data_IF_835497594304
#
_entry.id   IF_835497594304
#
_cell.length_a   1.000
_cell.length_b   1.000
_cell.length_c   1.000
_cell.angle_alpha   90.00
_cell.angle_beta   90.00
_cell.angle_gamma   90.00
#
_symmetry.space_group_name_H-M   'P 1'
#
loop_
_entity.id
_entity.type
_entity.pdbx_description
1 polymer ?
#
# COMPACT_ATOMS: atom_id res chain seq x y z
N UNK A 1 8.43 -35.32 -28.81
CA UNK A 1 7.08 -35.98 -28.09
C UNK A 1 6.17 -34.51 -28.35
N UNK A 2 5.18 -34.26 -28.28
CA UNK A 2 4.31 -33.03 -28.27
C UNK A 2 3.85 -33.07 -26.72
N UNK A 3 3.72 -31.90 -26.49
CA UNK A 3 3.74 -31.34 -24.61
C UNK A 3 2.22 -31.36 -24.80
N UNK A 4 1.89 -32.40 -24.14
CA UNK A 4 0.45 -32.19 -23.78
C UNK A 4 0.59 -31.12 -22.70
N UNK A 5 -1.04 -30.36 -22.35
CA UNK A 5 -1.42 -29.41 -21.86
C UNK A 5 -1.10 -29.85 -20.06
N UNK A 6 0.40 -29.59 -19.58
CA UNK A 6 0.88 -29.25 -18.80
C UNK A 6 -0.48 -28.14 -17.84
N UNK A 7 -0.88 -28.94 -16.36
CA UNK A 7 -1.02 -28.12 -15.56
C UNK A 7 -1.22 -27.04 -14.71
N UNK A 8 -1.86 -26.03 -14.71
CA UNK A 8 -1.29 -24.54 -14.39
C UNK A 8 -0.35 -24.41 -13.51
N UNK A 9 -0.57 -25.27 -12.38
CA UNK A 9 -0.08 -25.21 -11.29
C UNK A 9 1.49 -25.96 -10.89
N UNK A 10 2.01 -27.00 -12.02
CA UNK A 10 3.26 -27.41 -12.86
C UNK A 10 4.20 -26.21 -13.24
N UNK A 11 3.14 -25.46 -14.33
CA UNK A 11 3.98 -24.46 -14.53
C UNK A 11 4.33 -22.94 -13.56
N UNK A 12 3.22 -23.06 -13.08
CA UNK A 12 3.79 -21.70 -11.33
C UNK A 12 5.27 -22.28 -10.85
N UNK A 13 4.92 -23.58 -10.64
CA UNK A 13 6.38 -24.02 -9.94
C UNK A 13 7.28 -23.95 -10.62
N UNK A 14 7.51 -24.17 -11.37
CA UNK A 14 8.55 -24.35 -12.40
C UNK A 14 8.77 -22.74 -12.36
N UNK A 15 7.93 -21.92 -12.81
CA UNK A 15 8.41 -20.40 -13.01
C UNK A 15 8.69 -19.48 -11.31
N UNK A 16 8.22 -20.34 -10.46
CA UNK A 16 8.91 -20.17 -9.04
C UNK A 16 10.66 -20.23 -8.80
N UNK A 17 10.33 -22.02 -9.12
CA UNK A 17 11.68 -22.24 -8.94
C UNK A 17 13.05 -21.50 -10.03
N UNK A 18 12.59 -21.17 -10.60
CA UNK A 18 13.40 -20.21 -12.08
C UNK A 18 14.02 -18.82 -11.24
N UNK A 19 12.46 -18.48 -10.85
CA UNK A 19 12.74 -16.61 -10.18
C UNK A 19 13.82 -16.77 -8.93
N UNK A 20 13.21 -18.09 -7.74
CA UNK A 20 14.05 -18.41 -6.82
C UNK A 20 15.61 -18.23 -7.22
N UNK A 21 16.10 -18.54 -8.64
CA UNK A 21 17.36 -19.49 -8.46
C UNK A 21 17.88 -20.74 -8.26
N UNK A 22 16.84 -21.20 -7.96
CA UNK A 22 17.31 -22.78 -8.23
C UNK A 22 17.40 -23.60 -9.06
N UNK A 23 16.69 -23.40 -10.17
CA UNK A 23 17.08 -23.42 -11.62
C UNK A 23 17.18 -22.51 -12.57
N UNK A 24 18.59 -22.21 -13.71
CA UNK A 24 18.03 -21.99 -14.62
C UNK A 24 17.04 -22.36 -15.91
N UNK A 25 16.58 -21.46 -16.10
CA UNK A 25 15.74 -21.66 -17.75
C UNK A 25 16.32 -23.16 -18.49
N UNK A 26 17.23 -22.92 -18.60
CA UNK A 26 17.89 -24.62 -19.45
C UNK A 26 17.79 -25.30 -18.27
N UNK A 27 18.39 -25.66 -17.61
CA UNK A 27 18.08 -26.58 -16.20
C UNK A 27 16.58 -27.01 -16.13
N UNK A 28 16.09 -25.37 -15.96
CA UNK A 28 14.07 -26.39 -15.57
C UNK A 28 13.86 -27.40 -17.08
N UNK A 29 13.92 -26.69 -18.52
CA UNK A 29 13.76 -27.01 -19.68
C UNK A 29 14.53 -28.44 -20.06
N UNK A 30 15.44 -28.83 -19.04
CA UNK A 30 16.13 -30.43 -18.69
C UNK A 30 15.60 -31.36 -18.11
N UNK A 31 14.91 -30.75 -16.83
CA UNK A 31 14.46 -31.39 -15.62
C UNK A 31 13.38 -31.73 -16.44
N UNK A 32 12.86 -30.75 -16.47
CA UNK A 32 11.04 -30.97 -16.72
C UNK A 32 11.07 -31.16 -18.69
N UNK A 33 11.97 -31.33 -19.59
CA UNK A 33 11.71 -31.83 -20.60
C UNK A 33 11.36 -31.31 -21.49
N UNK A 34 11.32 -29.68 -21.26
CA UNK A 34 10.57 -28.65 -21.97
C UNK A 34 11.59 -27.40 -22.83
N UNK A 35 11.41 -26.92 -23.82
CA UNK A 35 11.77 -26.33 -24.33
C UNK A 35 11.97 -24.87 -23.77
N UNK A 36 13.25 -24.42 -24.09
CA UNK A 36 13.61 -23.41 -23.25
C UNK A 36 12.56 -22.16 -23.78
N UNK A 37 12.43 -22.37 -24.98
CA UNK A 37 11.25 -21.65 -25.56
C UNK A 37 9.71 -21.25 -24.81
N UNK A 38 9.55 -22.42 -24.71
CA UNK A 38 8.35 -22.55 -24.03
C UNK A 38 8.09 -21.48 -22.49
N UNK A 39 9.30 -22.26 -21.84
CA UNK A 39 9.27 -21.81 -20.72
C UNK A 39 10.15 -19.80 -20.89
N UNK A 40 10.11 -19.55 -21.73
CA UNK A 40 10.56 -18.12 -21.88
C UNK A 40 9.58 -17.66 -22.10
N UNK A 41 8.51 -18.03 -22.62
CA UNK A 41 7.02 -17.73 -22.95
C UNK A 41 6.12 -17.95 -21.96
N UNK A 42 6.36 -18.09 -21.00
CA UNK A 42 5.17 -18.32 -19.69
C UNK A 42 6.13 -17.41 -18.50
N UNK A 43 7.58 -17.66 -18.46
CA UNK A 43 7.94 -15.94 -17.76
C UNK A 43 7.37 -14.87 -18.63
N UNK A 44 7.15 -14.55 -19.80
CA UNK A 44 7.16 -13.41 -19.97
C UNK A 44 5.38 -13.21 -19.46
N UNK A 45 4.67 -13.92 -19.64
CA UNK A 45 3.26 -13.79 -19.52
C UNK A 45 3.04 -13.70 -17.87
N UNK A 46 3.79 -13.79 -17.27
CA UNK A 46 4.02 -14.03 -15.47
C UNK A 46 4.08 -12.88 -15.11
N UNK A 47 5.42 -12.46 -15.84
CA UNK A 47 5.96 -10.95 -15.73
C UNK A 47 4.78 -9.53 -16.38
N UNK A 48 4.20 -10.13 -17.19
CA UNK A 48 2.85 -9.09 -17.65
C UNK A 48 1.78 -9.88 -16.38
N UNK A 49 1.60 -10.27 -16.13
CA UNK A 49 0.14 -10.76 -15.34
C UNK A 49 0.44 -9.59 -13.99
N UNK A 50 2.03 -10.37 -13.44
CA UNK A 50 2.16 -9.40 -12.07
C UNK A 50 2.08 -7.91 -12.71
N UNK A 51 2.53 -7.30 -13.61
CA UNK A 51 2.78 -5.99 -14.14
C UNK A 51 1.29 -5.01 -13.50
N UNK A 52 0.39 -5.89 -14.74
CA UNK A 52 -0.49 -5.78 -14.98
C UNK A 52 -1.38 -5.51 -13.26
N UNK A 53 -1.66 -6.57 -12.48
CA UNK A 53 -1.99 -6.39 -11.11
C UNK A 53 -1.22 -5.69 -10.22
N UNK A 54 0.05 -4.90 -10.36
CA UNK A 54 0.90 -4.02 -9.61
C UNK A 54 0.20 -2.66 -10.10
N UNK A 55 -0.25 -2.58 -11.17
CA UNK A 55 -0.78 -1.33 -12.02
C UNK A 55 -2.18 -1.48 -11.21
N UNK A 56 -3.10 -2.13 -11.59
CA UNK A 56 -4.17 -1.86 -10.71
C UNK A 56 -4.01 -2.02 -9.19
N UNK A 57 -3.03 -2.33 -8.42
CA UNK A 57 -3.64 -2.09 -6.92
C UNK A 57 -2.83 -0.77 -6.75
N UNK A 58 -1.92 -0.57 -7.51
CA UNK A 58 -1.53 1.38 -7.13
C UNK A 58 -2.33 2.28 -7.49
N UNK A 59 -3.00 1.95 -8.52
CA UNK A 59 -4.71 2.82 -8.81
C UNK A 59 -5.67 2.72 -8.04
N UNK A 60 -5.97 1.82 -7.35
CA UNK A 60 -6.84 1.12 -6.14
C UNK A 60 -6.55 1.99 -4.84
N UNK A 61 -5.16 1.98 -4.52
CA UNK A 61 -4.77 2.39 -2.69
C UNK A 61 -4.45 3.86 -3.06
N UNK A 62 -4.17 4.57 -4.41
CA UNK A 62 -3.97 6.30 -4.76
C UNK A 62 -5.32 6.54 -4.80
N UNK A 63 -6.57 5.87 -4.84
CA UNK A 63 -7.70 6.58 -4.82
C UNK A 63 -8.21 6.49 -3.45
N UNK A 64 -7.50 5.71 -2.22
CA UNK A 64 -7.88 5.43 -1.08
C UNK A 64 -7.26 6.83 0.15
N UNK A 65 -5.81 6.82 0.00
CA UNK A 65 -5.04 7.70 0.39
C UNK A 65 -5.80 9.04 -0.28
N UNK A 66 -6.03 9.22 -1.09
CA UNK A 66 -6.82 10.29 -1.21
C UNK A 66 -7.97 10.49 -0.58
N UNK A 67 -8.81 9.95 0.06
CA UNK A 67 -9.70 10.17 0.99
C UNK A 67 -9.45 10.13 2.27
N UNK A 68 -8.56 9.53 2.71
CA UNK A 68 -7.92 9.23 4.04
C UNK A 68 -7.18 10.95 4.25
N UNK A 69 -6.03 11.27 3.79
CA UNK A 69 -5.63 12.72 3.47
C UNK A 69 -6.65 13.39 3.91
N UNK A 70 -7.54 13.44 3.25
CA UNK A 70 -8.94 14.30 3.11
C UNK A 70 -9.72 14.52 4.60
N UNK A 71 -10.00 13.20 4.83
CA UNK A 71 -10.34 12.98 6.61
C UNK A 71 -9.69 12.99 7.29
N UNK A 72 -8.50 13.23 7.42
CA UNK A 72 -7.17 13.36 8.36
C UNK A 72 -6.88 15.12 8.24
N UNK A 73 -7.16 15.51 7.11
CA UNK A 73 -7.01 17.21 7.29
C UNK A 73 -8.34 17.84 7.50
N UNK A 74 -9.51 17.48 7.25
CA UNK A 74 -10.53 17.74 8.58
C UNK A 74 -10.62 17.50 9.81
N UNK A 75 -9.90 16.07 10.17
CA UNK A 75 -10.03 16.19 11.56
C UNK A 75 -9.12 17.23 12.10
N UNK A 76 -7.87 17.36 11.36
CA UNK A 76 -6.62 18.44 12.01
C UNK A 76 -7.25 19.86 12.35
N UNK A 77 -8.11 20.39 11.10
CA UNK A 77 -8.51 21.54 11.32
C UNK A 77 -9.96 21.63 12.20
N UNK A 78 -10.73 20.39 12.75
CA UNK A 78 -11.77 20.51 13.85
C UNK A 78 -10.86 20.83 14.96
N UNK A 79 -9.87 19.98 15.32
CA UNK A 79 -9.23 19.78 16.58
C UNK A 79 -8.58 20.91 16.66
N UNK A 80 -8.02 21.74 15.77
CA UNK A 80 -7.18 23.09 16.02
C UNK A 80 -7.83 24.16 16.10
N UNK A 81 -9.82 24.14 15.71
CA UNK A 81 -10.02 25.29 16.33
C UNK A 81 -10.77 25.18 17.50
N UNK A 82 -11.17 23.64 17.97
CA UNK A 82 -11.78 23.27 19.43
C UNK A 82 -10.32 23.54 20.59
N UNK A 83 -9.31 23.38 19.95
CA UNK A 83 -8.26 23.92 20.89
C UNK A 83 -8.44 25.61 21.41
N UNK A 84 -8.39 26.41 20.04
CA UNK A 84 -8.55 28.14 20.19
C UNK A 84 -9.42 28.23 20.75
N UNK A 85 -10.48 27.59 20.62
CA UNK A 85 -12.10 27.77 21.44
C UNK A 85 -11.34 27.68 22.88
N UNK A 86 -10.59 26.75 23.14
CA UNK A 86 -10.57 26.08 24.66
C UNK A 86 -9.13 27.44 25.21
N UNK A 87 -8.57 27.64 24.48
CA UNK A 87 -8.01 28.91 24.58
C UNK A 87 -7.98 30.08 24.79
N UNK A 88 -9.23 30.39 24.11
CA UNK A 88 -9.67 31.38 24.36
C UNK A 88 -10.81 31.33 25.76
N UNK A 89 -11.21 30.46 26.21
CA UNK A 89 -12.48 29.92 27.33
C UNK A 89 -11.03 30.71 28.59
N UNK A 90 -9.90 29.54 28.40
CA UNK A 90 -8.84 29.59 29.60
C UNK A 90 -8.58 31.20 29.83
N UNK A 91 -8.13 32.32 28.76
CA UNK A 91 -7.87 33.84 28.61
C UNK A 91 -9.22 34.39 29.14
N UNK A 92 -10.18 34.04 28.75
CA UNK A 92 -11.58 34.88 29.93
C UNK A 92 -11.81 34.67 30.88
N UNK A 93 -11.40 33.50 31.57
CA UNK A 93 -11.25 32.65 32.87
C UNK A 93 -10.25 33.76 33.25
N UNK A 94 -9.37 33.50 32.91
CA UNK A 94 -8.11 34.46 33.61
C UNK A 94 -8.73 35.77 33.73
N UNK A 95 -8.81 36.60 32.88
CA UNK A 95 -8.82 37.94 32.93
C UNK A 95 -10.43 38.19 33.88
N UNK A 96 -10.88 37.08 34.22
CA UNK A 96 -12.06 37.64 35.29
C UNK A 96 -11.41 37.35 36.64
N UNK A 97 -11.13 36.08 36.92
CA UNK A 97 -9.93 35.95 38.21
C UNK A 97 -8.81 37.44 38.30
N UNK A 98 -8.70 37.90 37.29
CA UNK A 98 -7.57 39.34 37.93
C UNK A 98 -8.54 40.35 37.79
N UNK A 99 -9.85 40.40 37.17
CA UNK A 99 -10.59 41.49 37.60
C UNK A 99 -11.02 41.57 39.05
N UNK A 100 -11.56 40.04 39.89
CA UNK A 100 -11.75 40.25 40.45
C UNK A 100 -10.58 40.45 41.42
N UNK A 101 -9.86 40.25 41.40
CA UNK A 101 -8.60 39.83 42.17
C UNK A 101 -8.44 41.60 42.76
N UNK A 102 -8.58 42.39 41.55
CA UNK A 102 -8.25 43.37 41.35
C UNK A 102 -9.52 45.06 41.97
N UNK A 103 -10.66 43.76 42.29
CA UNK A 103 -12.33 44.81 42.49
C UNK A 103 -12.22 44.18 44.15
N UNK A 104 -11.51 43.19 44.51
CA UNK A 104 -11.55 42.90 46.01
C UNK A 104 -10.06 43.38 46.88
N UNK A 105 -9.17 43.94 45.97
CA UNK A 105 -8.04 44.18 46.61
C UNK A 105 -7.21 43.52 46.99
N UNK A 106 -7.28 41.79 46.52
CA UNK A 106 -6.89 41.12 47.16
C UNK A 106 -5.33 40.74 45.86
#
# INVERSE_FOLDING_TARGET
KPWGRLGEDVKEKIICEIKSGMLSQRAAGRKYGLPSSTIGKWMEKHNLAILVQSKTSYELSAMDENQETKLLKKKIDELTKALADAQLRNVGLDTMIEVAESELKI
#
